data_IF_649578500229
#
_entry.id   IF_649578500229
#
_cell.length_a   1.000
_cell.length_b   1.000
_cell.length_c   1.000
_cell.angle_alpha   90.00
_cell.angle_beta   90.00
_cell.angle_gamma   90.00
#
_symmetry.space_group_name_H-M   'P 1'
#
loop_
_entity.id
_entity.type
_entity.pdbx_description
1 polymer ?
#
# COMPACT_ATOMS: atom_id res chain seq x y z
N UNK A 1 -17.01 8.41 8.15
CA UNK A 1 -17.09 10.07 8.81
C UNK A 1 -15.95 10.85 8.62
N UNK A 2 -14.69 10.55 8.28
CA UNK A 2 -13.70 11.56 7.89
C UNK A 2 -14.29 12.07 7.34
N UNK A 3 -14.13 11.82 5.69
CA UNK A 3 -14.70 12.19 4.54
C UNK A 3 -15.71 13.49 4.63
N UNK A 4 -16.77 12.89 5.35
CA UNK A 4 -17.80 13.83 5.87
C UNK A 4 -17.38 15.32 6.57
N UNK A 5 -16.50 15.28 7.48
CA UNK A 5 -15.88 16.46 8.28
C UNK A 5 -14.97 17.02 7.29
N UNK A 6 -14.27 16.10 6.32
CA UNK A 6 -13.50 17.48 5.61
C UNK A 6 -14.24 18.05 4.62
N UNK A 7 -15.86 17.45 4.49
CA UNK A 7 -16.06 18.40 3.20
C UNK A 7 -17.10 19.41 4.12
N UNK A 8 -17.22 19.02 5.16
CA UNK A 8 -17.92 20.22 5.95
C UNK A 8 -17.07 21.37 6.37
N UNK A 9 -15.66 21.50 6.75
CA UNK A 9 -14.59 22.18 6.52
C UNK A 9 -14.07 22.84 5.90
N UNK A 10 -14.20 22.48 4.56
CA UNK A 10 -13.66 23.30 3.02
C UNK A 10 -15.59 23.86 2.63
N UNK A 11 -16.46 23.26 3.02
CA UNK A 11 -17.75 24.60 2.82
C UNK A 11 -18.16 24.94 3.94
N UNK A 12 -17.19 25.28 4.79
CA UNK A 12 -17.43 25.94 6.87
C UNK A 12 -18.32 27.33 5.89
N UNK A 13 -18.30 28.14 5.28
CA UNK A 13 -18.55 29.24 4.80
C UNK A 13 -20.01 29.19 3.80
N UNK A 14 -20.33 28.53 3.20
CA UNK A 14 -21.61 27.84 2.26
C UNK A 14 -22.12 27.14 2.88
N UNK A 15 -23.60 27.20 1.72
CA UNK A 15 -25.04 26.78 2.14
C UNK A 15 -24.25 24.87 1.89
N UNK A 16 -24.68 23.78 3.11
CA UNK A 16 -24.10 22.44 2.79
C UNK A 16 -25.39 21.79 1.65
N UNK A 17 -25.04 21.63 0.37
CA UNK A 17 -25.78 20.35 -0.58
C UNK A 17 -25.76 18.91 -0.42
N UNK A 18 -26.89 18.57 0.77
CA UNK A 18 -26.98 17.22 0.93
C UNK A 18 -26.55 16.11 0.01
N UNK A 19 -26.64 16.51 -1.58
CA UNK A 19 -26.36 15.80 -2.55
C UNK A 19 -24.94 15.68 -2.90
N UNK A 20 -24.31 16.75 -2.78
CA UNK A 20 -22.87 17.20 -2.86
C UNK A 20 -22.34 16.18 -1.47
N UNK A 21 -23.00 16.75 -0.28
CA UNK A 21 -22.03 15.57 1.30
C UNK A 21 -22.37 14.01 0.73
N UNK A 22 -23.24 13.66 0.40
CA UNK A 22 -23.57 12.18 0.68
C UNK A 22 -23.14 11.55 -0.74
N UNK A 23 -22.28 12.31 -1.92
CA UNK A 23 -21.31 11.76 -2.93
C UNK A 23 -19.78 12.23 -2.03
N UNK A 24 -19.84 12.98 -1.71
CA UNK A 24 -18.48 13.02 -0.92
C UNK A 24 -18.29 12.53 0.12
N UNK A 25 -19.12 11.33 1.12
CA UNK A 25 -19.00 10.78 2.03
C UNK A 25 -19.12 9.28 1.16
N UNK A 26 -19.46 9.28 -0.69
CA UNK A 26 -19.44 7.64 -0.76
C UNK A 26 -20.73 7.11 -0.30
N UNK A 27 -21.96 7.48 -0.39
CA UNK A 27 -23.36 7.04 0.20
C UNK A 27 -23.83 6.47 -1.19
N UNK A 28 -24.22 5.25 -1.05
CA UNK A 28 -24.18 4.50 -1.67
C UNK A 28 -23.29 4.08 -3.18
N UNK A 29 -22.17 4.10 -2.39
CA UNK A 29 -20.31 3.64 -3.36
C UNK A 29 -20.52 2.37 -2.65
N UNK A 30 -20.70 1.06 -3.92
CA UNK A 30 -20.39 -0.32 -3.77
C UNK A 30 -19.58 -0.26 -4.43
N UNK A 31 -17.98 -0.93 -3.65
CA UNK A 31 -16.97 -1.34 -4.23
C UNK A 31 -17.47 -2.87 -4.29
N UNK A 32 -17.01 -3.38 -5.86
CA UNK A 32 -17.33 -4.99 -5.91
C UNK A 32 -16.22 -5.59 -5.75
N UNK A 33 -16.24 -6.70 -5.56
CA UNK A 33 -15.24 -7.66 -5.53
C UNK A 33 -14.65 -7.72 -6.73
N UNK A 34 -14.39 -8.16 -7.66
CA UNK A 34 -14.09 -7.65 -8.90
C UNK A 34 -13.01 -6.68 -9.22
N UNK A 35 -13.49 -5.71 -8.56
CA UNK A 35 -12.69 -4.31 -8.51
C UNK A 35 -11.81 -4.10 -7.53
N UNK A 36 -11.73 -4.60 -6.43
CA UNK A 36 -10.57 -4.49 -5.51
C UNK A 36 -9.47 -5.83 -6.52
N UNK A 37 -9.48 -6.87 -6.72
CA UNK A 37 -9.05 -7.66 -7.31
C UNK A 37 -8.33 -7.45 -8.47
N UNK A 38 -9.08 -6.38 -9.50
CA UNK A 38 -8.26 -5.72 -10.30
C UNK A 38 -7.39 -4.80 -9.93
N UNK A 39 -8.00 -3.71 -9.10
CA UNK A 39 -7.21 -3.36 -8.26
C UNK A 39 -5.31 -3.34 -7.81
N UNK A 40 -5.74 -4.68 -6.82
CA UNK A 40 -4.80 -5.47 -6.66
C UNK A 40 -3.85 -5.85 -7.37
N UNK A 41 -4.24 -6.17 -8.51
CA UNK A 41 -3.73 -7.02 -9.80
C UNK A 41 -2.68 -6.25 -10.42
N UNK A 42 -3.01 -4.44 -10.40
CA UNK A 42 -2.42 -4.09 -10.79
C UNK A 42 -1.10 -3.03 -9.98
N UNK A 43 -1.83 -3.22 -8.53
CA UNK A 43 -0.27 -2.62 -7.75
C UNK A 43 0.48 -4.07 -7.53
N UNK A 44 0.15 -4.83 -7.24
CA UNK A 44 1.17 -6.36 -7.37
C UNK A 44 1.93 -6.12 -8.39
N UNK A 45 1.23 -5.87 -9.70
CA UNK A 45 2.32 -5.84 -11.13
C UNK A 45 3.45 -5.23 -10.83
N UNK A 46 3.19 -3.88 -10.37
CA UNK A 46 3.62 -2.50 -10.36
C UNK A 46 4.91 -2.61 -9.36
N UNK A 47 4.77 -3.33 -8.29
CA UNK A 47 5.60 -3.41 -7.21
C UNK A 47 6.19 -4.83 -7.06
N UNK A 48 6.39 -5.86 -8.08
CA UNK A 48 6.44 -6.97 -8.45
C UNK A 48 8.17 -7.49 -8.27
N UNK A 49 8.75 -6.84 -9.10
CA UNK A 49 10.44 -6.79 -8.49
C UNK A 49 10.78 -6.78 -7.11
N UNK A 50 10.44 -5.63 -6.68
CA UNK A 50 10.77 -5.43 -5.39
C UNK A 50 9.85 -6.52 -4.64
N UNK A 51 8.96 -7.07 -4.07
CA UNK A 51 8.62 -7.97 -3.80
C UNK A 51 9.49 -9.52 -4.14
N UNK A 52 9.72 -9.35 -4.98
CA UNK A 52 10.71 -10.84 -5.44
C UNK A 52 11.94 -10.41 -5.01
N UNK A 53 12.38 -9.18 -4.76
CA UNK A 53 13.85 -9.02 -4.47
C UNK A 53 13.79 -9.02 -2.95
N UNK A 54 12.85 -8.41 -1.79
CA UNK A 54 12.74 -8.08 -1.03
C UNK A 54 11.99 -9.31 -0.36
N UNK A 55 10.99 -10.42 -0.79
CA UNK A 55 10.36 -11.59 -0.22
C UNK A 55 9.29 -10.36 1.16
N UNK A 56 9.25 -11.26 1.90
CA UNK A 56 8.44 -11.10 3.46
C UNK A 56 9.05 -10.18 4.08
N UNK A 57 10.43 -9.49 3.69
CA UNK A 57 10.76 -8.21 4.24
C UNK A 57 10.26 -7.08 3.72
N UNK A 58 9.45 -7.20 2.54
CA UNK A 58 8.77 -5.63 1.86
C UNK A 58 7.76 -5.34 2.73
N UNK A 59 7.37 -4.08 3.00
CA UNK A 59 6.44 -3.01 3.46
C UNK A 59 5.31 -3.69 3.01
N UNK A 60 4.45 -4.26 3.53
CA UNK A 60 3.22 -5.01 2.92
C UNK A 60 2.01 -3.34 3.22
N UNK A 61 2.63 -2.57 4.17
CA UNK A 61 1.46 -1.54 4.31
C UNK A 61 1.37 -0.53 3.39
N UNK A 62 2.57 -0.48 2.59
CA UNK A 62 2.63 0.07 1.16
C UNK A 62 1.70 -0.26 0.31
N UNK A 63 1.28 -1.38 -0.43
CA UNK A 63 0.55 -1.97 -0.88
C UNK A 63 -1.10 -1.43 -0.55
N UNK A 64 -1.29 -1.90 0.85
CA UNK A 64 -2.66 -1.84 1.26
C UNK A 64 -2.61 -0.20 1.65
N UNK A 65 -2.17 0.76 1.78
CA UNK A 65 -1.82 2.48 1.56
C UNK A 65 -2.56 3.14 0.06
N UNK A 66 -1.85 2.13 -1.17
CA UNK A 66 -2.04 2.26 -2.26
C UNK A 66 -3.33 2.02 -2.70
N UNK A 67 -3.72 0.72 -2.37
CA UNK A 67 -5.49 0.08 -2.75
C UNK A 67 -5.85 1.11 -1.89
N UNK A 68 -5.88 1.69 -0.55
CA UNK A 68 -6.80 2.56 0.14
C UNK A 68 -7.27 4.19 -0.26
N UNK A 69 -6.05 3.99 -1.13
CA UNK A 69 -6.15 5.67 -2.12
C UNK A 69 -7.12 5.41 -3.19
N UNK A 70 -6.87 4.23 -4.11
CA UNK A 70 -7.28 4.06 -4.79
C UNK A 70 -8.76 3.37 -4.71
N UNK A 71 -9.10 2.94 -3.52
CA UNK A 71 -10.75 2.26 -3.41
C UNK A 71 -11.12 2.86 -1.85
N UNK A 72 -10.96 4.21 -1.72
CA UNK A 72 -11.78 4.72 -0.48
C UNK A 72 -12.72 4.10 0.68
N UNK A 73 -13.60 3.89 -0.43
CA UNK A 73 -14.82 3.15 0.13
C UNK A 73 -15.35 2.11 0.21
N UNK A 74 -13.76 0.86 -0.38
CA UNK A 74 -13.71 -0.72 -0.15
C UNK A 74 -13.63 -1.46 1.51
N UNK A 75 -14.09 -2.55 1.41
CA UNK A 75 -14.11 -3.30 2.56
C UNK A 75 -12.51 -3.33 2.73
N UNK A 76 -12.14 -2.39 3.65
CA UNK A 76 -10.23 -3.47 4.20
C UNK A 76 -9.90 -4.31 4.86
N UNK A 77 -10.95 -5.15 4.74
CA UNK A 77 -10.78 -6.64 5.20
C UNK A 77 -10.55 -6.99 4.33
N UNK A 78 -11.14 -7.00 2.91
CA UNK A 78 -11.37 -8.27 2.01
C UNK A 78 -10.23 -7.46 1.17
N UNK A 79 -9.41 -5.94 0.65
CA UNK A 79 -8.24 -5.93 0.31
C UNK A 79 -7.22 -6.18 0.59
N UNK A 80 -7.17 -6.46 2.21
CA UNK A 80 -6.18 -7.12 2.65
C UNK A 80 -6.05 -9.03 2.44
N UNK A 81 -7.39 -9.04 2.66
CA UNK A 81 -7.19 -10.63 2.19
C UNK A 81 -6.45 -10.88 1.13
N UNK A 82 -7.07 -9.60 0.27
CA UNK A 82 -6.82 -10.44 -1.63
C UNK A 82 -5.09 -10.08 -1.72
N UNK A 83 -5.04 -8.91 -0.82
CA UNK A 83 -3.28 -8.73 -1.09
C UNK A 83 -2.22 -9.61 -0.55
N UNK A 84 -2.80 -9.84 0.69
CA UNK A 84 -2.39 -11.62 1.42
C UNK A 84 -2.34 -12.86 0.41
N UNK A 85 -2.83 -12.93 0.26
CA UNK A 85 -3.43 -14.15 -0.90
C UNK A 85 -2.14 -14.02 -1.77
N UNK A 86 -2.45 -12.70 -2.91
CA UNK A 86 -1.65 -12.56 -4.11
C UNK A 86 -0.16 -12.75 -4.03
N UNK A 87 0.94 -11.93 -2.40
CA UNK A 87 1.83 -11.95 -1.67
C UNK A 87 2.38 -13.61 -1.76
N UNK A 88 0.98 -14.21 -0.84
CA UNK A 88 1.46 -15.78 -0.93
C UNK A 88 1.84 -16.87 -2.15
N UNK A 89 0.83 -16.52 -3.20
CA UNK A 89 1.00 -16.98 -4.38
C UNK A 89 1.97 -16.24 -5.19
N UNK A 90 2.77 -15.02 -5.24
CA UNK A 90 4.15 -14.69 -5.52
C UNK A 90 5.49 -15.22 -4.90
N UNK A 91 5.04 -15.51 -3.64
CA UNK A 91 6.20 -15.52 -3.20
C UNK A 91 6.52 -16.92 -2.26
N UNK A 92 5.35 -17.69 -2.64
CA UNK A 92 5.40 -18.99 -1.31
C UNK A 92 5.65 -19.00 -0.11
N UNK A 93 5.21 -19.66 0.42
CA UNK A 93 5.26 -19.89 1.89
C UNK A 93 6.59 -19.48 2.44
N UNK A 94 6.42 -18.88 3.90
CA UNK A 94 7.62 -17.75 4.23
C UNK A 94 8.57 -19.14 5.11
N UNK A 95 9.90 -18.47 4.81
CA UNK A 95 11.22 -19.77 5.01
C UNK A 95 11.82 -18.85 6.23
N UNK A 96 12.74 -20.00 6.74
CA UNK A 96 13.68 -18.96 7.95
C UNK A 96 14.46 -17.53 7.48
N UNK A 97 14.88 -17.81 6.29
CA UNK A 97 16.05 -17.03 5.61
C UNK A 97 15.14 -15.28 5.33
N UNK A 98 13.71 -15.72 5.77
CA UNK A 98 12.75 -13.95 5.61
C UNK A 98 12.20 -13.57 7.07
N UNK A 99 13.48 -14.92 8.16
CA UNK A 99 12.72 -14.25 9.31
C UNK A 99 14.19 -13.36 10.09
N UNK A 100 15.72 -13.41 9.23
CA UNK A 100 17.01 -13.51 9.79
C UNK A 100 16.90 -12.07 9.51
N UNK A 101 17.15 -10.97 10.68
CA UNK A 101 17.75 -9.38 10.71
C UNK A 101 18.63 -9.16 9.11
N UNK A 102 18.29 -8.76 8.26
CA UNK A 102 19.20 -8.36 7.16
C UNK A 102 20.05 -7.56 7.91
N UNK A 103 21.42 -7.99 7.92
CA UNK A 103 22.65 -6.93 8.42
C UNK A 103 22.59 -5.88 7.14
N UNK A 104 22.65 -4.88 7.75
CA UNK A 104 22.99 -3.30 7.26
C UNK A 104 24.42 -3.51 7.35
N UNK A 105 24.94 -3.45 6.09
CA UNK A 105 26.02 -3.72 5.00
C UNK A 105 26.49 -2.07 5.33
N UNK A 106 27.52 -1.79 6.65
CA UNK A 106 27.36 -0.26 6.45
C UNK A 106 28.77 0.15 5.58
N UNK A 107 28.40 1.15 4.95
CA UNK A 107 28.74 1.49 3.69
C UNK A 107 29.78 2.36 4.07
N UNK A 108 31.00 2.19 5.25
CA UNK A 108 32.04 2.47 5.59
C UNK A 108 33.30 2.21 5.41
N UNK A 109 33.06 0.99 5.11
CA UNK A 109 34.32 0.04 4.59
C UNK A 109 35.25 0.50 2.87
N UNK A 110 34.59 1.24 2.07
CA UNK A 110 34.92 1.87 0.96
C UNK A 110 35.56 2.78 0.93
N UNK A 111 35.98 3.61 2.46
CA UNK A 111 36.74 4.48 2.28
C UNK A 111 38.54 4.50 2.37
N UNK A 112 38.66 3.00 3.06
CA UNK A 112 39.75 2.86 3.41
C UNK A 112 41.01 2.30 2.19
N UNK A 113 40.53 2.70 0.36
CA UNK A 113 41.46 1.96 -0.42
C UNK A 113 42.29 2.80 -1.32
N UNK A 114 42.11 4.17 -1.08
CA UNK A 114 43.53 5.03 -2.03
C UNK A 114 44.99 4.69 -1.74
N UNK A 115 45.78 3.55 -2.24
CA UNK A 115 46.90 3.70 -2.54
C UNK A 115 47.94 5.09 -2.42
N UNK A 116 48.65 5.35 -1.53
CA UNK A 116 49.45 6.96 -1.34
C UNK A 116 50.22 6.15 -2.09
N UNK A 117 50.25 7.31 -3.48
CA UNK A 117 51.78 6.80 -4.49
C UNK A 117 52.66 8.37 -4.17
N UNK A 118 54.10 7.99 -3.97
CA UNK A 118 54.86 8.67 -3.87
C UNK A 118 55.32 9.85 -4.57
#
# INVERSE_FOLDING_TARGET
LSAALDYLLVNAVHEVELSALEKACGVGVVVTADEIEDTVSVIMEKHKEQLLAERYTFNLGKLLGEARSLLPWADGAYVKKEVDLRVLELLGPKTIDDVAPKKKVDCLLMFFASPIHH
#
